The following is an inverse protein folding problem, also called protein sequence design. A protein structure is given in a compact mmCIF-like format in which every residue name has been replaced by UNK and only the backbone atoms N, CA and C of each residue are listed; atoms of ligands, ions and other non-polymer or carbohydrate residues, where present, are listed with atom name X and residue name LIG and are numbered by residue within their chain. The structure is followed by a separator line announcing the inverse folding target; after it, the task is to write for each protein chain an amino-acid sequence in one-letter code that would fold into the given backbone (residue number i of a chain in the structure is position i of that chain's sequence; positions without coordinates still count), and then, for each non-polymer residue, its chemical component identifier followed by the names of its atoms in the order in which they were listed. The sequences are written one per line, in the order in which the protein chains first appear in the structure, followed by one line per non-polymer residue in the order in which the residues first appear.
data_IF_264530014890
#
_entry.id   IF_264530014890
#
_cell.length_a   1.000
_cell.length_b   1.000
_cell.length_c   1.000
_cell.angle_alpha   90.00
_cell.angle_beta   90.00
_cell.angle_gamma   90.00
#
_symmetry.space_group_name_H-M   'P 1'
#
loop_
_entity.id
_entity.type
_entity.pdbx_description
1 polymer ?
#
# COMPACT_ATOMS: atom_id res chain seq x y z
N UNK A 1 2.75 -4.10 29.99
CA UNK A 1 3.38 -2.59 29.14
C UNK A 1 3.71 -3.03 28.01
N UNK A 2 4.87 -3.97 27.66
CA UNK A 2 5.42 -4.43 26.35
C UNK A 2 5.03 -5.23 26.00
N UNK A 3 4.60 -6.01 26.60
CA UNK A 3 3.08 -7.62 25.96
C UNK A 3 2.31 -7.06 25.02
N UNK A 4 1.44 -5.73 25.51
CA UNK A 4 0.48 -5.32 24.93
C UNK A 4 0.94 -4.45 23.61
N UNK A 5 1.65 -3.42 23.40
CA UNK A 5 2.40 -2.96 22.83
C UNK A 5 2.38 -4.12 21.79
N UNK A 6 4.04 -5.34 21.62
CA UNK A 6 3.60 -6.12 20.71
C UNK A 6 2.79 -6.74 20.33
N UNK A 7 1.65 -6.56 20.69
CA UNK A 7 0.79 -7.79 20.59
C UNK A 7 -0.29 -6.87 19.53
N UNK A 8 -0.27 -5.29 19.55
CA UNK A 8 -0.55 -4.43 18.80
C UNK A 8 0.05 -3.72 17.52
N UNK A 9 1.41 -4.34 17.61
CA UNK A 9 2.41 -4.05 16.40
C UNK A 9 2.36 -4.86 15.28
N UNK A 10 1.94 -6.44 16.25
CA UNK A 10 2.21 -7.87 15.21
C UNK A 10 0.43 -7.32 14.26
N UNK A 11 -0.49 -7.43 14.93
CA UNK A 11 -1.75 -7.19 14.77
C UNK A 11 -2.09 -6.03 13.44
N UNK A 12 -1.36 -4.80 13.93
CA UNK A 12 -1.42 -3.81 12.76
C UNK A 12 -0.72 -4.66 11.30
N UNK A 13 0.76 -5.48 11.77
CA UNK A 13 1.12 -6.07 10.69
C UNK A 13 0.69 -6.73 9.79
N UNK A 14 0.12 -7.74 10.74
CA UNK A 14 -1.47 -8.90 10.00
C UNK A 14 -2.01 -8.16 9.37
N UNK A 15 -2.63 -7.28 10.08
CA UNK A 15 -4.16 -6.13 8.96
C UNK A 15 -3.64 -5.44 7.74
N UNK A 16 -2.53 -5.51 7.82
CA UNK A 16 -1.63 -4.77 6.67
C UNK A 16 -1.59 -5.38 5.43
N UNK A 17 -0.58 -6.63 6.01
CA UNK A 17 -0.69 -7.66 4.68
C UNK A 17 -1.96 -8.23 4.16
N UNK A 18 -3.10 -8.61 4.98
CA UNK A 18 -4.05 -8.71 4.85
C UNK A 18 -4.94 -7.58 3.67
N UNK A 19 -4.89 -6.86 4.05
CA UNK A 19 -5.13 -5.44 3.20
C UNK A 19 -4.42 -5.56 2.19
N UNK A 20 -2.66 -5.83 1.61
CA UNK A 20 -2.28 -5.85 0.77
C UNK A 20 -2.56 -6.66 -0.39
N UNK A 21 -3.19 -8.03 0.00
CA UNK A 21 -3.45 -9.28 -0.80
C UNK A 21 -5.06 -9.47 -0.57
N UNK A 22 -5.92 -8.92 -0.28
CA UNK A 22 -7.34 -8.87 -0.48
C UNK A 22 -7.66 -8.26 -1.20
N UNK A 23 -7.33 -6.69 -0.68
CA UNK A 23 -7.56 -5.28 -1.79
C UNK A 23 -7.14 -4.91 -2.62
N UNK A 24 -5.92 -4.48 -2.06
CA UNK A 24 -4.67 -4.17 -2.98
C UNK A 24 -4.20 -4.97 -4.30
N UNK A 25 -3.97 -5.81 -4.10
CA UNK A 25 -3.67 -6.79 -5.01
C UNK A 25 -4.43 -6.82 -6.49
N UNK A 26 -5.59 -7.72 -5.64
CA UNK A 26 -7.01 -7.20 -6.96
C UNK A 26 -6.77 -5.87 -7.22
N UNK A 27 -7.10 -4.86 -6.56
CA UNK A 27 -6.86 -3.15 -7.34
C UNK A 27 -6.21 -3.25 -8.39
N UNK A 28 -4.65 -3.55 -8.25
CA UNK A 28 -3.42 -3.26 -8.85
C UNK A 28 -3.71 -4.56 -10.22
N UNK A 29 -4.06 -5.82 -10.07
CA UNK A 29 -4.29 -6.88 -11.04
C UNK A 29 -5.40 -6.07 -11.91
N UNK A 30 -6.59 -5.62 -11.65
CA UNK A 30 -7.42 -4.69 -12.65
C UNK A 30 -7.53 -3.61 -13.23
N UNK A 31 -7.23 -2.56 -12.22
CA UNK A 31 -6.54 -1.23 -12.56
C UNK A 31 -5.67 -0.91 -13.48
N UNK A 32 -4.69 -1.61 -13.45
CA UNK A 32 -3.95 -1.99 -14.47
C UNK A 32 -3.59 -2.69 -15.76
N UNK A 33 -4.59 -3.76 -15.63
CA UNK A 33 -5.62 -4.35 -17.14
C UNK A 33 -6.81 -3.69 -17.66
N UNK A 34 -7.05 -2.42 -17.24
CA UNK A 34 -7.72 -1.91 -18.07
C UNK A 34 -7.60 -1.14 -19.85
N UNK A 35 -8.26 -0.76 -20.75
CA UNK A 35 -7.48 -0.63 -21.67
C UNK A 35 -7.23 0.64 -21.93
N UNK A 36 -7.30 1.73 -20.48
CA UNK A 36 -6.90 2.92 -19.87
C UNK A 36 -5.37 2.48 -20.15
N UNK A 37 -4.58 1.58 -19.74
CA UNK A 37 -3.37 1.29 -19.06
C UNK A 37 -2.97 -0.06 -20.21
N UNK A 38 -2.42 -0.09 -20.68
CA UNK A 38 -1.52 -1.12 -21.82
C UNK A 38 -0.88 -2.44 -20.98
N UNK A 39 -0.97 -2.30 -19.60
CA UNK A 39 -0.15 -3.63 -18.55
C UNK A 39 -0.85 -3.95 -17.90
N UNK A 40 -1.65 -5.22 -18.28
CA UNK A 40 -2.39 -6.05 -17.38
C UNK A 40 -0.92 -7.33 -16.77
N UNK A 41 -0.31 -6.37 -15.17
CA UNK A 41 0.65 -7.35 -14.83
C UNK A 41 0.00 -8.98 -14.25
N UNK A 42 0.45 -10.06 -14.14
CA UNK A 42 0.20 -11.24 -14.03
C UNK A 42 -0.43 -10.73 -11.96
N UNK A 43 -1.04 -11.76 -11.74
CA UNK A 43 -1.98 -12.18 -10.08
C UNK A 43 -0.63 -11.83 -9.28
N UNK A 44 0.13 -12.87 -9.52
CA UNK A 44 1.46 -12.86 -9.12
C UNK A 44 2.73 -11.70 -8.77
N UNK A 45 2.46 -11.07 -9.81
CA UNK A 45 3.36 -9.56 -9.84
C UNK A 45 2.39 -8.66 -9.01
N UNK A 46 1.24 -8.53 -8.94
CA UNK A 46 0.34 -7.62 -8.45
C UNK A 46 0.21 -7.84 -7.34
N UNK A 47 0.55 -9.12 -6.53
CA UNK A 47 0.99 -9.29 -5.48
C UNK A 47 1.83 -8.45 -4.94
N UNK A 48 3.37 -9.32 -5.82
CA UNK A 48 4.30 -8.89 -5.03
C UNK A 48 4.58 -7.30 -5.50
N UNK A 49 3.72 -6.29 -6.01
CA UNK A 49 3.49 -5.06 -5.72
C UNK A 49 3.28 -4.34 -4.57
N UNK A 50 2.08 -5.10 -4.37
CA UNK A 50 1.16 -5.16 -3.44
C UNK A 50 1.65 -4.92 -1.91
N UNK A 51 2.06 -6.05 -1.64
CA UNK A 51 3.34 -6.33 -0.77
C UNK A 51 4.32 -5.55 -0.22
N UNK A 52 5.03 -5.19 -1.49
CA UNK A 52 6.22 -4.11 -1.49
C UNK A 52 5.96 -2.73 -0.78
N UNK A 53 4.49 -2.16 -1.92
CA UNK A 53 4.35 -1.05 -1.46
C UNK A 53 3.78 -0.88 -0.03
N UNK A 54 3.04 -2.22 0.56
CA UNK A 54 2.57 -1.83 2.25
C UNK A 54 3.78 -1.69 3.02
N UNK A 55 5.06 -2.83 2.80
CA UNK A 55 6.06 -2.68 3.57
C UNK A 55 7.18 -1.31 2.88
N UNK A 56 7.29 -0.46 2.29
CA UNK A 56 7.95 0.66 1.77
C UNK A 56 6.93 1.52 2.12
N UNK A 57 5.61 1.56 2.13
CA UNK A 57 4.96 2.78 3.01
C UNK A 57 4.99 2.83 4.60
N UNK A 58 4.66 1.43 5.24
CA UNK A 58 4.78 1.16 6.34
C UNK A 58 6.35 2.12 7.13
N UNK A 59 7.77 1.83 6.23
CA UNK A 59 9.02 2.00 6.64
C UNK A 59 8.83 3.53 6.57
N UNK A 60 8.03 4.34 5.54
CA UNK A 60 8.18 5.48 5.31
C UNK A 60 7.56 5.98 6.01
N UNK A 61 6.55 6.00 6.70
CA UNK A 61 5.45 6.20 7.74
C UNK A 61 6.41 5.83 9.13
N UNK A 62 7.37 5.00 9.07
CA UNK A 62 7.87 4.78 10.61
C UNK A 62 9.40 5.85 10.32
N UNK A 63 9.40 6.44 9.01
CA UNK A 63 10.98 7.25 9.19
C UNK A 63 10.93 8.82 9.08
N UNK A 64 9.40 8.32 8.64
CA UNK A 64 9.19 10.18 8.49
C UNK A 64 7.47 10.62 8.64
N UNK A 65 6.92 10.11 9.50
CA UNK A 65 5.47 10.26 9.71
C UNK A 65 5.48 10.86 10.58
N UNK A 66 7.03 11.64 11.26
CA UNK A 66 7.19 12.37 12.84
C UNK A 66 6.76 13.61 11.74
N UNK A 67 7.31 14.34 10.88
CA UNK A 67 7.39 15.50 10.11
C UNK A 67 5.43 15.18 9.92
N UNK A 68 4.76 16.69 10.29
CA UNK A 68 3.78 16.71 10.06
C UNK A 68 3.31 16.84 8.72
N UNK A 69 3.84 17.33 7.71
CA UNK A 69 3.89 17.58 6.71
C UNK A 69 4.07 16.59 5.08
N UNK A 70 5.52 16.67 5.86
CA UNK A 70 6.23 15.53 4.68
C UNK A 70 5.94 13.86 5.45
N UNK A 71 5.67 13.37 5.86
CA UNK A 71 5.12 12.21 6.40
C UNK A 71 3.80 11.62 5.88
N UNK A 72 2.94 12.45 6.14
CA UNK A 72 1.25 12.76 5.17
C UNK A 72 1.85 11.94 4.14
N UNK A 73 2.72 12.96 3.07
CA UNK A 73 2.29 12.98 1.40
C UNK A 73 3.50 11.72 1.03
N UNK A 74 4.71 11.44 1.77
CA UNK A 74 5.69 10.56 1.96
C UNK A 74 5.26 8.91 1.51
N UNK A 75 4.69 8.54 2.36
CA UNK A 75 3.90 7.18 2.00
C UNK A 75 3.28 7.21 0.96
N UNK A 76 1.80 7.68 0.38
CA UNK A 76 1.20 7.82 -0.84
C UNK A 76 2.13 7.56 -1.86
N UNK A 77 3.59 8.49 -2.40
CA UNK A 77 4.19 8.83 -2.63
C UNK A 77 5.00 7.77 -3.22
N UNK A 78 5.69 6.60 -1.78
CA UNK A 78 5.97 5.74 -1.72
C UNK A 78 5.29 4.75 -2.94
N UNK A 79 4.10 4.29 -2.34
CA UNK A 79 3.15 3.66 -2.86
C UNK A 79 3.27 3.99 -4.35
N UNK A 80 3.30 5.04 -4.85
CA UNK A 80 2.75 5.38 -6.57
C UNK A 80 4.55 5.02 -6.57
N UNK A 81 5.49 5.12 -6.47
CA UNK A 81 6.66 5.13 -6.61
C UNK A 81 6.84 3.42 -6.55
N UNK A 82 6.60 2.29 -5.81
CA UNK A 82 6.56 1.20 -6.21
C UNK A 82 5.48 0.26 -7.24
N UNK A 83 4.36 1.31 -7.37
CA UNK A 83 3.77 0.66 -8.81
C UNK A 83 4.34 1.18 -9.89
N UNK A 84 4.81 2.12 -9.82
CA UNK A 84 5.63 2.71 -11.13
C UNK A 84 6.77 1.47 -11.38
N UNK A 85 7.42 1.50 -10.60
CA UNK A 85 8.91 0.77 -10.78
C UNK A 85 8.40 -1.16 -10.54
N UNK A 86 7.87 -1.49 -9.98
CA UNK A 86 7.48 -2.74 -10.08
C UNK A 86 6.73 -3.59 -11.30
N UNK A 87 5.59 -2.54 -11.40
CA UNK A 87 4.28 -2.77 -11.78
C UNK A 87 4.67 -2.26 -13.43
N UNK A 88 5.52 -1.37 -13.75
CA UNK A 88 5.80 -1.04 -15.10
C UNK A 88 4.75 0.22 -15.15
N UNK A 89 4.23 1.13 -14.77
CA UNK A 89 3.18 1.98 -15.07
C UNK A 89 3.56 3.28 -15.19
N UNK A 90 3.14 4.19 -15.94
CA UNK A 90 3.54 5.15 -15.70
C UNK A 90 2.89 6.40 -14.86
N UNK A 91 3.29 7.45 -14.60
CA UNK A 91 3.41 8.10 -13.48
C UNK A 91 1.90 8.75 -12.68
N UNK A 92 0.88 8.73 -14.33
CA UNK A 92 -0.60 9.15 -13.56
C UNK A 92 -1.16 7.87 -12.87
N UNK A 93 -1.24 6.99 -13.76
CA UNK A 93 -1.67 5.64 -13.08
C UNK A 93 -1.08 5.09 -11.87
N UNK A 94 0.22 5.17 -12.28
CA UNK A 94 1.16 4.66 -10.73
C UNK A 94 0.39 5.82 -8.92
N UNK A 95 0.53 6.95 -9.44
CA UNK A 95 0.02 7.98 -8.67
C UNK A 95 -1.84 7.59 -8.23
N UNK A 96 -2.57 7.30 -9.43
CA UNK A 96 -3.71 7.11 -8.87
C UNK A 96 -4.25 5.94 -8.18
N UNK A 97 -3.56 4.65 -8.80
CA UNK A 97 -3.31 3.27 -7.99
C UNK A 97 -2.79 3.11 -6.75
N UNK A 98 -1.79 3.71 -6.75
CA UNK A 98 -0.78 3.69 -5.45
C UNK A 98 -1.53 4.49 -4.24
N UNK A 99 -2.23 5.55 -4.48
CA UNK A 99 -2.69 6.55 -3.54
C UNK A 99 -4.08 6.13 -3.18
N UNK A 100 -4.94 5.26 -4.32
CA UNK A 100 -6.39 4.45 -3.79
C UNK A 100 -5.94 3.37 -3.04
N UNK A 101 -4.64 2.26 -3.38
CA UNK A 101 -4.16 1.20 -2.48
C UNK A 101 -3.71 1.46 -1.05
N UNK A 102 -2.93 3.07 -0.70
CA UNK A 102 -2.59 3.39 0.12
C UNK A 102 -4.12 4.17 1.12
N UNK A 103 -5.35 4.90 0.52
CA UNK A 103 -6.20 5.12 1.17
C UNK A 103 -6.86 3.64 1.65
N UNK A 104 -7.30 2.86 0.83
CA UNK A 104 -7.89 1.57 0.95
C UNK A 104 -7.28 1.11 2.43
N UNK A 105 -5.84 1.00 2.32
CA UNK A 105 -5.00 -0.01 3.88
C UNK A 105 -5.55 0.99 4.84
N UNK A 106 -5.31 2.25 4.83
CA UNK A 106 -5.29 2.96 6.00
C UNK A 106 -6.67 2.65 6.70
N UNK A 107 -8.10 3.12 5.82
CA UNK A 107 -9.25 2.75 5.79
C UNK A 107 -9.78 1.43 6.42
N UNK A 108 -9.01 0.38 6.04
CA UNK A 108 -9.10 -1.02 6.27
C UNK A 108 -8.72 -1.26 7.68
N UNK A 109 -7.36 -0.55 7.68
CA UNK A 109 -6.48 -0.64 9.31
C UNK A 109 -7.41 -0.24 10.45
N UNK A 110 -8.37 1.11 9.94
CA UNK A 110 -8.98 2.15 10.61
C UNK A 110 -10.50 1.34 11.13
N UNK A 111 -10.93 0.72 10.44
CA UNK A 111 -12.11 -0.21 10.36
C UNK A 111 -12.25 -1.77 11.21
N UNK A 112 -10.59 -2.61 10.67
CA UNK A 112 -10.26 -3.40 11.72
C UNK A 112 -9.53 -4.04 12.90
N UNK A 113 -8.96 -2.60 13.23
CA UNK A 113 -8.38 -2.39 14.34
C UNK A 113 -8.44 -1.19 14.85
N UNK A 114 -9.67 -0.87 15.18
CA UNK A 114 -10.49 0.31 16.10
C UNK A 114 -9.52 0.47 17.43
N UNK A 115 -8.56 0.90 17.50
CA UNK A 115 -7.77 1.69 18.65
C UNK A 115 -8.37 2.68 19.11
#
# INVERSE_FOLDING_TARGET
MILGALVEALTGVVVALVAAVVLVAPLVHAALGTDRFDRRPSFAVAVTVALTAVFVGGLADLLVGWVPVVGRFVSPIAWAYVLRHLGGSDWPPALFVGGVGWLLTVVFAAVVAPT
#
